data_IF_909524863676
#
_entry.id   IF_909524863676
#
_cell.length_a   1.000
_cell.length_b   1.000
_cell.length_c   1.000
_cell.angle_alpha   90.00
_cell.angle_beta   90.00
_cell.angle_gamma   90.00
#
_symmetry.space_group_name_H-M   'P 1'
#
loop_
_entity.id
_entity.type
_entity.pdbx_description
1 polymer ?
#
# COMPACT_ATOMS: atom_id res chain seq x y z
N UNK A 1 -1.26 7.36 -13.91
CA UNK A 1 -1.04 6.34 -12.48
C UNK A 1 0.02 5.29 -13.06
N UNK A 2 -0.23 4.37 -13.71
CA UNK A 2 1.48 3.45 -14.38
C UNK A 2 2.78 4.19 -14.73
N UNK A 3 2.56 4.82 -15.70
CA UNK A 3 3.74 5.23 -15.70
C UNK A 3 4.65 6.32 -15.01
N UNK A 4 3.90 6.31 -13.70
CA UNK A 4 4.39 7.81 -12.76
C UNK A 4 5.06 6.22 -12.05
N UNK A 5 4.47 5.42 -11.61
CA UNK A 5 5.09 3.82 -11.39
C UNK A 5 6.34 3.25 -11.53
N UNK A 6 6.03 3.10 -13.25
CA UNK A 6 7.60 2.56 -13.61
C UNK A 6 8.50 3.58 -13.74
N UNK A 7 8.36 4.76 -13.60
CA UNK A 7 9.61 5.60 -13.31
C UNK A 7 10.43 5.85 -12.04
N UNK A 8 9.64 5.13 -10.96
CA UNK A 8 10.06 4.70 -9.65
C UNK A 8 10.91 3.30 -9.67
N UNK A 9 12.50 2.89 -9.08
CA UNK A 9 12.69 1.85 -9.79
C UNK A 9 12.01 0.93 -8.67
N UNK A 10 11.58 1.48 -7.57
CA UNK A 10 11.14 0.63 -5.88
C UNK A 10 9.52 0.10 -7.14
N UNK A 11 9.06 0.67 -7.69
CA UNK A 11 8.08 -0.21 -8.43
C UNK A 11 8.66 -0.93 -9.39
N UNK A 12 9.30 0.06 -10.75
CA UNK A 12 9.55 -0.84 -11.84
C UNK A 12 9.56 -2.47 -11.51
N UNK A 13 9.97 -2.76 -10.44
CA UNK A 13 10.62 -4.17 -9.88
C UNK A 13 9.71 -4.96 -9.81
N UNK A 14 8.16 -4.13 -9.76
CA UNK A 14 6.77 -5.31 -9.73
C UNK A 14 5.77 -5.08 -11.29
N UNK A 15 6.44 -4.67 -12.22
CA UNK A 15 5.39 -4.39 -13.43
C UNK A 15 4.75 -5.17 -13.55
N UNK A 16 4.96 -6.55 -13.78
CA UNK A 16 3.93 -7.91 -14.11
C UNK A 16 2.71 -8.14 -12.94
N UNK A 17 2.98 -7.74 -11.83
CA UNK A 17 2.12 -7.70 -10.68
C UNK A 17 1.29 -6.12 -10.69
N UNK A 18 1.48 -5.23 -10.73
CA UNK A 18 0.83 -4.11 -10.98
C UNK A 18 0.24 -3.95 -11.77
N UNK A 19 0.95 -4.71 -12.75
CA UNK A 19 -0.50 -4.81 -14.12
C UNK A 19 -0.80 -5.33 -14.16
N UNK A 20 -0.88 -6.45 -14.06
CA UNK A 20 -1.99 -7.79 -13.58
C UNK A 20 -3.20 -7.03 -12.46
N UNK A 21 -2.76 -5.98 -11.69
CA UNK A 21 -3.82 -5.54 -10.27
C UNK A 21 -4.45 -4.30 -11.51
N UNK A 22 -3.88 -3.69 -12.28
CA UNK A 22 -4.87 -2.91 -13.02
C UNK A 22 -5.83 -3.21 -14.03
N UNK A 23 -5.18 -3.98 -14.82
CA UNK A 23 -6.17 -5.10 -15.43
C UNK A 23 -7.09 -5.60 -14.77
N UNK A 24 -6.72 -6.71 -14.11
CA UNK A 24 -8.11 -6.80 -12.86
C UNK A 24 -9.31 -5.87 -12.31
N UNK A 25 -8.95 -4.88 -12.16
CA UNK A 25 -9.20 -3.97 -11.71
C UNK A 25 -10.05 -2.93 -13.14
N UNK A 26 -9.78 -3.07 -14.40
CA UNK A 26 -10.69 -2.52 -15.17
C UNK A 26 -11.31 -3.19 -15.16
N UNK A 27 -11.36 -4.88 -15.49
CA UNK A 27 -12.57 -5.75 -15.46
C UNK A 27 -13.30 -5.96 -14.85
N UNK A 28 -13.25 -5.17 -13.77
CA UNK A 28 -14.45 -5.06 -12.32
C UNK A 28 -13.96 -6.25 -11.39
N UNK A 29 -12.69 -6.97 -11.46
CA UNK A 29 -12.86 -8.12 -10.35
C UNK A 29 -11.96 -7.01 -9.46
N UNK A 30 -12.44 -7.26 -8.57
CA UNK A 30 -11.53 -6.59 -7.04
C UNK A 30 -10.76 -7.46 -6.31
N UNK A 31 -11.07 -8.94 -5.92
CA UNK A 31 -9.84 -9.80 -5.32
C UNK A 31 -8.68 -9.95 -5.51
N UNK A 32 -8.09 -10.15 -7.20
CA UNK A 32 -7.11 -10.08 -7.69
C UNK A 32 -6.28 -8.66 -7.14
N UNK A 33 -7.10 -7.61 -7.44
CA UNK A 33 -6.87 -6.41 -7.36
C UNK A 33 -5.96 -5.96 -6.07
N UNK A 34 -6.70 -6.50 -4.68
CA UNK A 34 -6.41 -6.70 -3.30
C UNK A 34 -5.69 -7.34 -2.84
N UNK A 35 -5.72 -8.48 -3.52
CA UNK A 35 -4.52 -9.61 -3.12
C UNK A 35 -3.28 -9.35 -3.84
N UNK A 36 -3.15 -8.55 -4.55
CA UNK A 36 -1.55 -8.07 -5.40
C UNK A 36 -1.38 -6.59 -4.32
N UNK A 37 -2.31 -5.43 -4.94
CA UNK A 37 -1.77 -4.23 -4.06
C UNK A 37 -1.08 -4.25 -3.05
N UNK A 38 -2.05 -4.53 -1.98
CA UNK A 38 -1.87 -4.69 -0.44
C UNK A 38 -0.77 -5.33 -0.31
N UNK A 39 -0.39 -6.56 -0.57
CA UNK A 39 0.69 -7.39 -0.79
C UNK A 39 1.68 -6.54 -0.39
N UNK A 40 2.19 -6.08 -1.84
CA UNK A 40 3.27 -5.55 -2.82
C UNK A 40 3.67 -3.65 -2.01
N UNK A 41 1.99 -3.41 -1.43
CA UNK A 41 2.87 -1.82 -0.63
C UNK A 41 4.02 -2.37 0.35
N UNK A 42 3.95 -3.43 1.13
CA UNK A 42 5.29 -3.37 1.88
C UNK A 42 6.74 -3.96 1.76
N UNK A 43 6.20 -4.36 0.14
CA UNK A 43 7.73 -4.39 -0.79
C UNK A 43 8.10 -3.52 -1.39
N UNK A 44 7.12 -2.72 -2.37
CA UNK A 44 7.67 -1.52 -2.34
C UNK A 44 8.28 -0.73 -1.35
N UNK A 45 7.27 -0.62 0.07
CA UNK A 45 8.64 0.15 0.79
C UNK A 45 10.00 -0.42 1.04
N UNK A 46 9.51 -1.64 1.35
CA UNK A 46 11.15 -2.57 1.71
C UNK A 46 12.14 -2.17 0.77
N UNK A 47 11.52 -2.04 -0.77
CA UNK A 47 12.84 -1.54 -1.40
C UNK A 47 13.23 0.11 -1.60
N UNK A 48 12.05 0.69 -1.60
CA UNK A 48 12.77 1.87 -0.89
C UNK A 48 13.23 2.14 0.07
N UNK A 49 12.98 1.77 1.12
CA UNK A 49 13.60 1.57 2.26
C UNK A 49 15.53 1.73 2.09
N UNK A 50 15.45 0.16 1.42
CA UNK A 50 16.68 -0.33 0.93
C UNK A 50 17.49 0.45 0.28
N UNK A 51 17.16 1.13 -0.74
CA UNK A 51 17.72 2.19 -1.48
C UNK A 51 18.88 2.75 -0.67
N UNK A 52 17.61 3.41 -0.10
CA UNK A 52 18.54 4.44 1.28
C UNK A 52 19.26 4.13 1.98
N UNK A 53 18.83 3.31 2.94
CA UNK A 53 18.99 2.81 3.39
C UNK A 53 20.56 1.74 3.63
N UNK A 54 20.87 1.07 2.74
CA UNK A 54 21.40 -0.72 2.38
C UNK A 54 20.70 -1.39 3.02
N UNK A 55 19.74 -1.62 3.41
CA UNK A 55 19.27 -3.14 4.54
C UNK A 55 17.90 -2.77 4.54
N UNK A 56 17.23 -3.79 4.41
CA UNK A 56 16.08 -4.41 5.18
C UNK A 56 15.72 -3.47 6.47
N UNK A 57 14.21 -3.40 6.67
CA UNK A 57 13.25 -2.97 7.79
C UNK A 57 12.60 -3.96 8.30
N UNK A 58 11.36 -3.72 9.30
CA UNK A 58 10.81 -4.40 9.89
C UNK A 58 9.63 -3.21 9.40
N UNK A 59 8.21 -3.97 9.54
CA UNK A 59 7.16 -2.88 8.94
C UNK A 59 6.91 -1.79 9.65
N UNK A 60 6.89 -1.61 10.90
CA UNK A 60 6.84 -0.26 11.88
C UNK A 60 8.00 0.79 11.33
N UNK A 61 9.29 0.23 10.62
CA UNK A 61 10.41 0.68 10.59
C UNK A 61 9.87 1.54 9.04
N UNK A 62 9.47 0.75 8.04
CA UNK A 62 8.98 0.96 7.21
C UNK A 62 7.66 1.96 6.88
N UNK A 63 7.33 2.06 7.71
CA UNK A 63 5.72 3.28 8.01
C UNK A 63 6.39 4.27 8.34
N UNK A 64 7.43 4.57 9.49
CA UNK A 64 7.91 5.13 9.81
C UNK A 64 8.58 6.08 8.87
N UNK A 65 9.31 5.55 7.86
CA UNK A 65 10.18 5.64 6.67
C UNK A 65 9.02 6.43 5.37
N UNK A 66 7.71 5.79 5.35
CA UNK A 66 6.88 6.46 4.61
C UNK A 66 6.51 7.60 4.65
N UNK A 67 5.72 7.83 6.12
CA UNK A 67 5.79 9.49 6.79
C UNK A 67 6.67 10.07 6.64
N UNK A 68 8.10 9.62 6.86
CA UNK A 68 9.36 10.76 7.04
C UNK A 68 9.23 10.80 5.37
N UNK A 69 8.91 10.50 4.65
CA UNK A 69 9.37 10.19 3.08
C UNK A 69 8.32 11.25 2.56
N UNK A 70 7.04 11.45 3.18
CA UNK A 70 5.88 11.97 2.65
C UNK A 70 5.91 13.83 3.29
N UNK A 71 6.64 13.81 4.76
CA UNK A 71 6.60 15.16 5.12
C UNK A 71 7.68 15.79 4.58
N UNK A 72 8.95 15.04 4.14
CA UNK A 72 9.82 15.81 3.42
C UNK A 72 9.60 15.84 1.92
N UNK A 73 8.26 15.13 1.38
CA UNK A 73 8.07 15.85 0.18
C UNK A 73 7.15 16.26 0.09
N UNK A 74 6.43 17.07 1.11
CA UNK A 74 5.71 18.19 1.56
C UNK A 74 5.83 19.63 1.85
N UNK A 75 7.02 19.38 2.36
CA UNK A 75 7.87 20.54 3.09
C UNK A 75 7.13 20.82 4.73
N UNK A 76 5.67 20.38 4.55
CA UNK A 76 5.63 20.25 6.09
C UNK A 76 4.11 19.07 6.58
N UNK A 77 4.09 18.96 7.54
CA UNK A 77 2.92 17.67 8.06
C UNK A 77 1.41 18.30 7.33
N UNK A 78 1.29 19.60 7.83
CA UNK A 78 -0.53 20.00 7.34
C UNK A 78 -0.38 20.79 6.18
N UNK A 79 -0.22 20.02 4.97
CA UNK A 79 -0.19 20.79 3.85
C UNK A 79 -1.24 19.93 3.36
N UNK A 80 -1.68 20.79 1.76
CA UNK A 80 -2.61 20.10 0.76
C UNK A 80 -2.38 18.70 0.35
N UNK A 81 -1.18 18.17 0.54
CA UNK A 81 -0.75 16.91 -0.04
C UNK A 81 -1.57 16.18 1.02
N UNK A 82 -1.44 16.41 2.79
CA UNK A 82 -2.02 15.42 3.39
C UNK A 82 -1.11 14.55 3.48
N UNK A 83 0.06 14.73 4.39
CA UNK A 83 1.02 13.58 4.32
C UNK A 83 0.89 12.96 6.11
N UNK A 84 0.31 13.82 7.12
CA UNK A 84 -0.21 13.46 8.20
C UNK A 84 -1.54 12.55 8.10
N UNK A 85 -2.53 12.94 7.25
CA UNK A 85 -3.84 12.08 7.66
C UNK A 85 -3.59 10.53 6.72
N UNK A 86 -2.60 10.21 5.48
CA UNK A 86 -1.79 9.72 4.75
C UNK A 86 -1.18 8.42 5.74
N UNK A 87 -0.37 9.15 6.60
CA UNK A 87 0.16 8.21 7.65
C UNK A 87 -0.81 7.71 8.68
N UNK A 88 -1.73 8.53 8.93
CA UNK A 88 -2.97 7.82 10.08
C UNK A 88 -3.78 6.73 9.05
N UNK A 89 -4.08 6.95 7.73
CA UNK A 89 -4.73 6.17 7.17
C UNK A 89 -4.03 4.60 6.78
N UNK A 90 -2.56 4.86 6.62
CA UNK A 90 -1.93 3.63 6.39
C UNK A 90 -1.90 2.74 7.94
N UNK A 91 -1.87 3.43 8.76
CA UNK A 91 -1.77 2.84 10.30
C UNK A 91 -3.23 2.25 10.74
N UNK A 92 -4.09 3.36 11.09
CA UNK A 92 -5.72 2.61 11.00
C UNK A 92 -5.99 2.15 9.99
N UNK A 93 -5.88 1.57 8.95
CA UNK A 93 -6.36 0.80 8.00
C UNK A 93 -5.65 -0.02 7.36
N UNK A 94 -4.70 0.42 6.70
CA UNK A 94 -4.00 -1.14 5.72
C UNK A 94 -2.91 -1.58 6.24
N UNK A 95 -2.50 -0.94 7.15
CA UNK A 95 -1.51 -1.73 8.24
C UNK A 95 -1.90 -2.07 9.46
N UNK A 96 -3.53 -2.11 9.86
CA UNK A 96 -4.48 -1.75 11.20
C UNK A 96 -3.99 -3.94 11.61
N UNK A 97 -3.61 -4.01 12.98
CA UNK A 97 -3.70 -5.02 13.84
C UNK A 97 -5.16 -5.91 13.64
N UNK A 98 -4.84 -7.02 12.93
CA UNK A 98 -6.80 -7.42 13.33
C UNK A 98 -5.94 -8.92 14.06
N UNK A 99 -6.80 -9.23 15.01
CA UNK A 99 -7.02 -10.86 15.82
C UNK A 99 -6.81 -11.94 14.85
N UNK A 100 -6.26 -12.97 14.76
CA UNK A 100 -6.66 -14.09 13.87
C UNK A 100 -7.32 -15.17 14.25
N UNK A 101 -7.37 -14.90 15.93
CA UNK A 101 -8.68 -16.15 16.39
C UNK A 101 -9.92 -15.38 15.83
N UNK A 102 -10.41 -14.36 16.02
CA UNK A 102 -11.75 -13.55 15.76
C UNK A 102 -11.98 -13.91 15.10
N UNK A 103 -11.19 -14.20 13.52
CA UNK A 103 -11.19 -14.08 11.96
C UNK A 103 -12.34 -12.80 11.62
N UNK A 104 -12.19 -11.78 12.19
CA UNK A 104 -12.50 -10.30 11.73
C UNK A 104 -11.69 -9.63 11.10
N UNK A 105 -11.20 -9.84 10.10
CA UNK A 105 -10.18 -9.48 8.86
C UNK A 105 -11.67 -8.67 7.88
N UNK A 106 -11.22 -7.77 7.39
CA UNK A 106 -11.66 -7.02 6.71
C UNK A 106 -10.49 -6.86 4.97
N UNK A 107 -10.50 -6.61 4.23
CA UNK A 107 -9.98 -6.47 2.74
C UNK A 107 -9.60 -5.15 2.55
N UNK A 108 -9.95 -4.20 3.87
CA UNK A 108 -8.54 -3.04 3.73
C UNK A 108 -7.91 -3.34 4.34
N UNK A 109 -7.81 -4.08 4.96
CA UNK A 109 -6.08 -4.85 6.07
C UNK A 109 -5.40 -5.71 5.21
N UNK A 110 -4.23 -5.25 5.11
CA UNK A 110 -2.80 -5.82 4.33
C UNK A 110 -2.75 -7.22 5.21
N UNK A 111 -2.57 -7.06 6.73
CA UNK A 111 -2.75 -8.09 7.54
C UNK A 111 -3.48 -9.19 7.78
N UNK A 112 -5.04 -8.91 7.22
CA UNK A 112 -6.59 -9.58 7.38
C UNK A 112 -6.00 -10.54 5.75
N UNK A 113 -5.71 -9.57 4.50
CA UNK A 113 -5.63 -10.18 3.38
C UNK A 113 -4.49 -11.23 2.83
N UNK A 114 -3.54 -10.97 3.56
CA UNK A 114 -2.24 -11.78 3.26
C UNK A 114 -2.08 -12.74 4.31
N UNK A 115 -2.53 -12.93 5.60
CA UNK A 115 -2.90 -14.05 6.23
C UNK A 115 -4.48 -14.87 6.02
N UNK A 116 -5.00 -14.29 4.96
CA UNK A 116 -6.05 -15.22 4.07
C UNK A 116 -7.62 -14.96 5.41
N UNK A 117 -7.61 -14.03 6.09
CA UNK A 117 -8.45 -14.01 7.12
C UNK A 117 -9.62 -12.55 6.95
N UNK A 118 -8.92 -12.30 6.02
CA UNK A 118 -10.50 -11.00 4.94
C UNK A 118 -11.26 -11.82 4.50
N UNK A 119 -12.90 -11.44 5.22
CA UNK A 119 -14.15 -11.68 5.04
C UNK A 119 -14.33 -11.60 3.08
N UNK A 120 -14.65 -12.34 2.50
CA UNK A 120 -15.32 -12.38 1.02
C UNK A 120 -15.87 -11.32 0.36
N UNK A 121 -16.56 -11.04 1.57
CA UNK A 121 -18.05 -9.58 0.74
C UNK A 121 -17.30 -8.77 1.04
N UNK A 122 -16.18 -8.49 1.87
CA UNK A 122 -15.50 -7.21 1.79
C UNK A 122 -14.22 -6.88 0.94
N UNK A 123 -14.12 -7.91 -0.46
CA UNK A 123 -13.84 -7.75 -1.07
C UNK A 123 -14.07 -7.04 -2.78
N UNK A 124 -14.38 -5.43 -2.09
CA UNK A 124 -15.51 -4.66 -2.75
C UNK A 124 -14.28 -3.67 -4.00
N UNK A 125 -14.67 -3.43 -5.22
CA UNK A 125 -13.81 -2.27 -6.23
C UNK A 125 -13.70 -1.00 -5.12
N UNK A 126 -14.33 -0.55 -4.29
CA UNK A 126 -14.37 0.59 -3.56
C UNK A 126 -12.89 0.45 -3.08
N UNK A 127 -12.50 -0.86 -1.98
CA UNK A 127 -11.67 -0.82 -1.50
C UNK A 127 -10.49 -0.89 -2.64
N UNK A 128 -10.15 -1.95 -3.84
CA UNK A 128 -9.92 -1.96 -4.86
C UNK A 128 -9.27 -0.43 -5.21
N UNK A 129 -10.28 0.18 -5.49
CA UNK A 129 -9.14 1.50 -5.62
C UNK A 129 -8.97 2.33 -4.62
N UNK A 130 -8.96 2.18 -3.48
CA UNK A 130 -8.52 2.85 -2.17
C UNK A 130 -7.28 2.23 -2.40
N UNK A 131 -6.96 1.04 -2.46
CA UNK A 131 -5.38 0.40 -2.51
C UNK A 131 -5.05 0.51 -3.39
N UNK A 132 -4.98 1.13 -4.56
CA UNK A 132 -4.26 1.39 -6.11
C UNK A 132 -4.21 3.02 -5.50
N UNK A 133 -5.13 3.71 -4.97
CA UNK A 133 -4.83 5.39 -4.45
C UNK A 133 -3.50 5.32 -3.54
N UNK A 134 -3.80 4.30 -2.80
CA UNK A 134 -2.70 3.94 -1.74
C UNK A 134 -1.64 3.62 -2.39
N UNK A 135 -1.17 3.14 -3.46
CA UNK A 135 0.00 2.85 -3.91
C UNK A 135 0.78 3.89 -4.69
N UNK A 136 -0.62 5.07 -5.19
CA UNK A 136 -0.08 5.87 -6.55
C UNK A 136 0.75 7.48 -5.32
N UNK A 137 -0.08 7.39 -4.24
CA UNK A 137 0.16 7.98 -3.01
C UNK A 137 1.67 8.03 -2.56
N UNK A 138 1.79 6.71 -2.19
CA UNK A 138 3.74 5.96 -2.06
C UNK A 138 4.30 6.19 -3.09
N UNK A 139 4.12 6.35 -4.82
CA UNK A 139 4.78 6.10 -5.59
C UNK A 139 4.65 8.19 -6.06
N UNK A 140 3.81 8.96 -4.84
CA UNK A 140 4.01 10.22 -5.15
C UNK A 140 5.33 10.88 -3.93
N UNK A 141 5.03 10.38 -3.03
CA UNK A 141 6.04 10.49 -1.67
C UNK A 141 7.51 9.95 -1.81
N UNK A 142 6.93 8.85 -2.13
CA UNK A 142 8.91 7.90 -2.46
C UNK A 142 9.73 7.82 -3.49
#
# INVERSE_FOLDING_TARGET
MFGRWMAKAHFAGKERLLRSALKSFAEGDAVPVLKIALTEIEGILGDAYRKVHGKGARIKKLLEFAVASAEAKAGHPDTLLFPAAFAHYLRSHTFADFDPAARTGNASSRHAVGHGAAAPETYTMVRALQALLTLDQLAFYT
#
